data_IF_224212332795
#
_entry.id   IF_224212332795
#
_cell.length_a   1.000
_cell.length_b   1.000
_cell.length_c   1.000
_cell.angle_alpha   90.00
_cell.angle_beta   90.00
_cell.angle_gamma   90.00
#
_symmetry.space_group_name_H-M   'P 1'
#
loop_
_entity.id
_entity.type
_entity.pdbx_description
1 polymer ?
#
# COMPACT_ATOMS: atom_id res chain seq x y z
N UNK A 1 -1.90 -0.06 35.36
CA UNK A 1 -2.24 0.72 34.52
C UNK A 1 -1.98 0.83 33.21
N UNK A 2 -2.89 0.37 32.28
CA UNK A 2 -2.49 0.14 30.91
C UNK A 2 -2.49 1.70 30.07
N UNK A 3 -1.31 2.35 29.82
CA UNK A 3 -1.21 2.97 29.12
C UNK A 3 -1.91 3.29 27.63
N UNK A 4 -3.15 3.65 27.91
CA UNK A 4 -3.91 3.75 26.43
C UNK A 4 -2.97 4.72 25.71
N UNK A 5 -2.25 3.56 24.54
CA UNK A 5 -2.02 4.66 23.67
C UNK A 5 -2.74 5.24 22.48
N UNK A 6 -2.72 6.10 22.64
CA UNK A 6 -3.64 7.33 21.57
C UNK A 6 -2.91 7.13 20.37
N UNK A 7 -3.93 5.96 19.72
CA UNK A 7 -3.65 5.70 18.10
C UNK A 7 -3.43 7.13 17.66
N UNK A 8 -2.98 7.63 16.91
CA UNK A 8 -2.98 8.35 15.85
C UNK A 8 -3.91 7.84 14.54
N UNK A 9 -5.42 8.24 14.83
CA UNK A 9 -6.21 8.35 13.47
C UNK A 9 -6.28 9.30 12.50
N UNK A 10 -6.24 9.33 11.46
CA UNK A 10 -6.65 10.28 10.51
C UNK A 10 -8.26 10.15 10.35
N UNK A 11 -8.43 11.94 10.60
CA UNK A 11 -9.58 12.46 10.54
C UNK A 11 -10.12 12.50 8.75
N UNK A 12 -10.59 12.54 7.95
CA UNK A 12 -10.71 12.59 6.69
C UNK A 12 -11.33 13.47 6.66
N UNK A 13 -11.25 14.65 5.74
CA UNK A 13 -12.04 15.97 5.58
C UNK A 13 -12.92 14.88 4.23
N UNK A 14 -13.91 14.96 4.66
CA UNK A 14 -15.14 14.28 3.60
C UNK A 14 -15.28 15.51 2.58
N UNK A 15 -14.71 14.43 1.37
CA UNK A 15 -14.83 15.15 -0.18
C UNK A 15 -14.94 13.66 -0.87
N UNK A 16 -16.34 13.55 -1.59
CA UNK A 16 -16.65 12.75 -2.35
C UNK A 16 -15.91 11.99 -3.61
N UNK A 17 -15.10 13.20 -4.07
CA UNK A 17 -13.91 13.13 -5.33
C UNK A 17 -12.59 12.26 -4.96
N UNK A 18 -12.43 12.41 -3.68
CA UNK A 18 -10.89 12.30 -3.59
C UNK A 18 -10.87 10.56 -3.01
N UNK A 19 -9.54 9.96 -3.57
CA UNK A 19 -9.82 8.65 -3.48
C UNK A 19 -8.07 8.61 -2.81
N UNK A 20 -8.14 8.64 -1.59
CA UNK A 20 -6.57 8.55 -0.75
C UNK A 20 -5.78 7.00 -1.06
N UNK A 21 -4.63 7.07 -1.73
CA UNK A 21 -4.11 6.06 -1.72
C UNK A 21 -2.90 6.18 -0.11
N UNK A 22 -2.35 5.00 -0.02
CA UNK A 22 -1.21 4.28 0.84
C UNK A 22 -0.89 2.98 0.02
N UNK A 23 0.69 3.50 0.63
CA UNK A 23 1.50 2.33 -0.35
C UNK A 23 2.12 1.37 0.87
N UNK A 24 1.63 -0.36 0.54
CA UNK A 24 2.81 -0.65 1.50
C UNK A 24 3.72 -1.20 0.69
N UNK A 25 4.90 -1.06 0.94
CA UNK A 25 6.07 -1.24 0.32
C UNK A 25 7.12 -2.37 1.41
N UNK A 26 7.86 -3.46 0.48
CA UNK A 26 8.89 -4.09 1.16
C UNK A 26 10.08 -3.66 0.35
N UNK A 27 11.18 -2.81 1.32
CA UNK A 27 12.27 -2.72 0.80
C UNK A 27 13.15 -3.47 -0.01
N UNK A 28 12.93 -4.28 0.52
CA UNK A 28 13.79 -5.81 0.35
C UNK A 28 13.66 -6.29 -1.17
N UNK A 29 12.25 -6.11 -1.02
CA UNK A 29 11.91 -6.38 -2.56
C UNK A 29 12.60 -6.06 -4.22
N UNK A 30 12.48 -7.20 -5.21
CA UNK A 30 13.26 -6.59 -6.46
C UNK A 30 14.87 -6.52 -6.25
N UNK A 31 15.78 -6.85 -5.70
CA UNK A 31 17.03 -6.46 -5.53
C UNK A 31 17.51 -5.25 -5.49
N UNK A 32 16.71 -4.51 -3.91
CA UNK A 32 16.72 -3.61 -3.28
C UNK A 32 15.95 -1.73 -4.49
N UNK A 33 15.57 -2.61 -4.98
CA UNK A 33 14.32 -1.42 -6.30
C UNK A 33 13.11 -1.04 -4.84
N UNK A 34 13.07 -1.64 -4.15
CA UNK A 34 11.70 -1.29 -3.17
C UNK A 34 12.44 0.18 -2.54
N UNK A 35 13.57 -0.21 -1.57
CA UNK A 35 14.02 0.87 -1.25
C UNK A 35 14.14 2.04 -2.45
N UNK A 36 14.47 2.24 -3.22
CA UNK A 36 14.15 3.32 -4.37
C UNK A 36 12.94 3.64 -4.28
N UNK A 37 12.00 3.10 -4.52
CA UNK A 37 10.79 3.29 -4.64
C UNK A 37 10.11 3.79 -3.67
N UNK A 38 10.16 3.32 -2.71
CA UNK A 38 9.88 3.76 -1.40
C UNK A 38 9.93 5.86 -1.12
N UNK A 39 11.49 5.97 -1.57
CA UNK A 39 11.73 7.12 -1.58
C UNK A 39 11.20 7.78 -2.72
N UNK A 40 10.84 7.65 -3.51
CA UNK A 40 10.38 7.96 -4.66
C UNK A 40 8.82 8.21 -4.05
N UNK A 41 8.04 7.83 -3.54
CA UNK A 41 6.58 7.63 -3.31
C UNK A 41 6.78 8.58 -2.25
N UNK A 42 7.65 8.50 -0.82
CA UNK A 42 8.04 9.55 0.12
C UNK A 42 8.11 10.67 -0.42
N UNK A 43 8.45 11.34 -1.90
CA UNK A 43 8.76 13.03 -2.16
C UNK A 43 7.13 12.83 -3.08
N UNK A 44 6.17 11.82 -3.64
CA UNK A 44 5.38 12.53 -4.09
C UNK A 44 4.41 12.34 -4.06
N UNK A 45 4.16 11.41 -2.35
CA UNK A 45 3.33 11.61 -1.11
C UNK A 45 3.30 11.86 -0.17
N UNK A 46 2.41 12.43 0.92
CA UNK A 46 2.68 12.38 1.90
C UNK A 46 3.40 11.29 2.69
N UNK A 47 4.46 11.28 3.41
CA UNK A 47 5.50 10.12 3.97
C UNK A 47 4.49 9.73 5.05
N UNK A 48 3.40 9.60 5.85
CA UNK A 48 2.87 8.93 6.49
C UNK A 48 1.87 7.86 5.44
N UNK A 49 1.91 8.50 3.98
CA UNK A 49 1.32 7.79 3.26
C UNK A 49 1.72 6.12 2.60
N UNK A 50 2.96 6.57 3.24
CA UNK A 50 3.95 5.12 2.70
C UNK A 50 4.58 4.32 3.99
N UNK A 51 4.19 3.33 3.45
CA UNK A 51 4.54 2.18 5.23
C UNK A 51 5.61 0.91 4.64
N UNK A 52 6.81 1.22 5.45
CA UNK A 52 7.90 -0.30 5.57
C UNK A 52 6.76 -1.07 5.75
N UNK A 53 6.99 -2.24 5.44
CA UNK A 53 6.55 -3.67 6.16
C UNK A 53 7.12 -4.33 6.54
N UNK A 54 8.60 -3.83 6.70
CA UNK A 54 9.73 -4.58 7.34
C UNK A 54 9.36 -3.83 9.09
N UNK A 55 8.78 -2.51 8.92
CA UNK A 55 9.05 -1.87 10.35
C UNK A 55 7.25 -2.16 10.96
N UNK A 56 6.80 -3.88 11.44
CA UNK A 56 5.39 -4.17 12.43
C UNK A 56 4.95 -4.38 11.12
N UNK A 57 4.70 -4.43 9.74
CA UNK A 57 3.72 -5.01 8.80
C UNK A 57 2.74 -3.81 8.19
N UNK A 58 1.79 -4.09 7.54
CA UNK A 58 0.47 -3.44 6.98
C UNK A 58 -0.33 -3.22 8.23
N UNK A 59 -0.67 -3.61 9.26
CA UNK A 59 -1.93 -3.57 10.25
C UNK A 59 -1.76 -2.12 10.81
N UNK A 60 -0.79 -1.70 11.03
CA UNK A 60 -1.00 -0.47 11.79
C UNK A 60 -1.02 1.06 10.62
N UNK A 61 -0.75 0.70 9.12
CA UNK A 61 -1.10 1.56 8.33
C UNK A 61 -3.05 1.63 8.25
N UNK A 62 -3.01 0.09 7.82
CA UNK A 62 -4.47 0.05 7.85
C UNK A 62 -5.26 0.37 9.35
N UNK A 63 -5.46 0.38 10.64
CA UNK A 63 -5.64 0.88 11.52
C UNK A 63 -5.67 2.35 11.53
N UNK A 64 -4.54 3.00 11.26
CA UNK A 64 -4.53 4.30 10.93
C UNK A 64 -5.56 4.93 9.63
N UNK A 65 -5.58 4.23 8.80
CA UNK A 65 -6.53 4.80 7.79
C UNK A 65 -7.71 4.46 7.51
N UNK A 66 -8.66 3.14 8.34
CA UNK A 66 -9.74 2.56 8.21
C UNK A 66 -10.70 3.13 8.36
N UNK A 67 -10.95 4.71 8.58
CA UNK A 67 -12.33 5.33 8.85
C UNK A 67 -12.10 5.86 6.92
N UNK A 68 -11.19 6.15 6.33
CA UNK A 68 -10.81 6.51 5.57
C UNK A 68 -11.79 6.39 4.63
N UNK A 69 -12.89 7.06 3.51
CA UNK A 69 -13.77 6.23 2.17
C UNK A 69 -13.01 6.22 1.29
N UNK A 70 -13.39 5.49 0.35
CA UNK A 70 -12.93 5.25 -0.57
C UNK A 70 -10.73 5.34 -1.02
N UNK A 71 -10.80 4.83 0.09
CA UNK A 71 -9.00 4.33 0.50
C UNK A 71 -8.91 3.03 -0.51
N UNK A 72 -7.54 3.33 -1.03
CA UNK A 72 -6.93 2.39 -2.51
C UNK A 72 -5.72 2.52 -1.48
N UNK A 73 -5.15 0.95 -2.11
CA UNK A 73 -3.99 0.70 -1.13
C UNK A 73 -2.85 -0.15 -2.52
N UNK A 74 -1.71 0.46 -2.70
CA UNK A 74 -0.92 -0.25 -3.66
C UNK A 74 0.31 -0.57 -2.87
N UNK A 75 -0.07 -2.42 -2.73
CA UNK A 75 0.98 -3.12 -2.50
C UNK A 75 2.36 -3.11 -3.48
N UNK A 76 3.28 -2.83 -3.26
CA UNK A 76 4.37 -3.28 -3.51
C UNK A 76 5.97 -4.57 -3.18
N UNK A 77 5.73 -5.00 -3.53
CA UNK A 77 6.78 -6.08 -3.56
C UNK A 77 6.28 -7.78 -4.38
N UNK A 78 6.40 -8.93 -3.82
CA UNK A 78 6.71 -10.06 -4.31
C UNK A 78 5.42 -10.99 -3.98
N UNK A 79 4.95 -11.96 -4.46
CA UNK A 79 3.87 -12.75 -4.31
C UNK A 79 2.82 -13.04 -2.46
N UNK A 80 4.56 -13.14 -1.74
CA UNK A 80 4.81 -13.19 -0.32
C UNK A 80 4.04 -12.31 0.47
N UNK A 81 4.51 -10.95 0.02
CA UNK A 81 4.33 -9.58 0.55
C UNK A 81 2.75 -9.22 0.42
N UNK A 82 2.53 -9.55 -0.94
CA UNK A 82 1.41 -9.03 -1.82
C UNK A 82 0.19 -9.78 -1.04
N UNK A 83 0.79 -11.33 -0.68
CA UNK A 83 -0.25 -11.99 0.44
C UNK A 83 -0.56 -11.81 1.63
N UNK A 84 0.55 -11.24 2.27
CA UNK A 84 0.38 -10.67 3.83
C UNK A 84 0.05 -9.68 3.51
N UNK A 85 -0.37 -8.90 3.06
CA UNK A 85 -1.20 -7.85 3.03
C UNK A 85 -3.02 -7.93 2.32
N UNK A 86 -3.24 -8.81 2.07
CA UNK A 86 -4.73 -9.37 1.28
C UNK A 86 -4.98 -10.11 3.08
N UNK A 87 -3.84 -10.70 3.02
CA UNK A 87 -4.19 -11.49 4.26
C UNK A 87 -4.22 -10.84 5.82
N UNK A 88 -3.88 -9.97 5.69
CA UNK A 88 -3.79 -8.90 7.02
C UNK A 88 -5.38 -7.77 6.91
N UNK A 89 -5.43 -8.08 5.92
CA UNK A 89 -6.79 -6.76 5.15
C UNK A 89 -8.04 -7.65 5.43
N UNK A 90 -7.94 -9.24 5.44
CA UNK A 90 -8.97 -10.12 5.65
C UNK A 90 -9.48 -9.99 7.22
N UNK A 91 -8.43 -9.98 7.75
CA UNK A 91 -8.26 -10.23 9.34
C UNK A 91 -9.11 -8.97 10.51
N UNK A 92 -8.85 -7.99 9.33
CA UNK A 92 -9.61 -6.91 9.71
C UNK A 92 -10.49 -6.26 9.11
N UNK A 93 -11.43 -7.05 8.68
CA UNK A 93 -13.12 -7.12 7.89
C UNK A 93 -13.67 -5.88 7.63
N UNK A 94 -12.82 -5.05 6.66
CA UNK A 94 -13.08 -3.38 6.86
C UNK A 94 -13.94 -3.69 5.73
N UNK A 95 -15.25 -2.59 6.06
CA UNK A 95 -16.27 -2.41 5.09
C UNK A 95 -16.31 -0.85 4.92
N UNK A 96 -16.62 -0.80 3.72
CA UNK A 96 -16.34 -1.33 2.27
C UNK A 96 -14.55 -1.93 2.51
N UNK A 97 -14.27 -3.02 1.69
CA UNK A 97 -12.90 -3.12 1.63
C UNK A 97 -12.00 -2.17 0.69
N UNK A 98 -10.88 -1.93 0.97
CA UNK A 98 -10.24 -0.80 -0.19
C UNK A 98 -9.67 -1.63 -1.22
N UNK A 99 -10.09 -1.04 -2.14
CA UNK A 99 -9.12 -1.60 -3.80
C UNK A 99 -7.92 -1.86 -3.49
N UNK A 100 -7.45 -2.31 -4.00
CA UNK A 100 -5.87 -3.21 -3.60
C UNK A 100 -5.35 -3.26 -5.09
N UNK A 101 -4.56 -2.44 -5.39
CA UNK A 101 -3.51 -2.58 -6.86
C UNK A 101 -1.85 -3.47 -6.16
N UNK A 102 -1.44 -4.13 -7.45
CA UNK A 102 -0.12 -4.36 -7.04
C UNK A 102 0.90 -3.97 -8.08
N UNK A 103 2.13 -3.90 -7.09
CA UNK A 103 3.30 -3.44 -8.29
C UNK A 103 4.26 -4.52 -7.53
N UNK A 104 4.14 -5.17 -9.15
CA UNK A 104 4.97 -6.49 -9.15
C UNK A 104 6.98 -5.87 -8.83
N UNK A 105 7.47 -6.45 -7.35
CA UNK A 105 8.91 -6.05 -7.08
C UNK A 105 9.64 -7.57 -7.26
N UNK A 106 9.22 -8.35 -7.28
CA UNK A 106 9.77 -10.16 -7.38
C UNK A 106 10.15 -10.73 -8.17
N UNK A 107 10.55 -11.72 -8.35
CA UNK A 107 10.73 -11.94 -9.84
C UNK A 107 9.80 -13.30 -10.05
N UNK A 108 9.28 -14.37 -8.88
CA UNK A 108 7.98 -14.79 -9.33
C UNK A 108 6.78 -14.15 -9.11
N UNK A 109 6.33 -13.27 -9.68
CA UNK A 109 5.34 -12.17 -9.77
C UNK A 109 4.13 -12.98 -10.14
N UNK A 110 3.49 -14.32 -9.77
CA UNK A 110 2.48 -15.10 -10.45
C UNK A 110 1.13 -13.97 -9.91
N UNK A 111 1.28 -14.19 -8.73
CA UNK A 111 -0.11 -13.57 -8.53
C UNK A 111 -0.54 -12.15 -9.52
N UNK A 112 0.76 -11.29 -9.66
CA UNK A 112 0.53 -10.05 -10.42
C UNK A 112 -0.05 -10.06 -11.79
N UNK A 113 0.58 -11.53 -12.30
CA UNK A 113 0.62 -12.05 -13.66
C UNK A 113 -0.44 -12.40 -14.60
N UNK A 114 -1.59 -13.38 -13.02
CA UNK A 114 -2.84 -13.78 -13.57
C UNK A 114 -3.58 -12.79 -12.81
N UNK A 115 -3.85 -11.41 -11.88
CA UNK A 115 -4.56 -9.89 -12.02
C UNK A 115 -4.25 -9.21 -13.06
N UNK A 116 -3.32 -9.36 -13.94
CA UNK A 116 -2.77 -8.50 -15.25
C UNK A 116 -2.18 -7.16 -14.83
N UNK A 117 -1.44 -7.31 -13.55
CA UNK A 117 -0.68 -5.98 -13.33
C UNK A 117 0.62 -6.32 -13.78
N UNK A 118 0.98 -7.38 -14.84
CA UNK A 118 2.12 -7.55 -15.27
C UNK A 118 3.21 -8.71 -14.39
N UNK A 119 4.54 -8.41 -15.18
CA UNK A 119 5.39 -9.84 -14.62
C UNK A 119 6.45 -8.84 -13.67
N UNK A 120 6.46 -7.62 -13.68
CA UNK A 120 7.72 -7.03 -12.72
C UNK A 120 7.47 -5.59 -13.21
N UNK A 121 8.32 -4.05 -11.94
CA UNK A 121 7.87 -3.15 -12.37
C UNK A 121 9.53 -2.70 -13.47
N UNK A 122 9.02 -2.35 -14.64
CA UNK A 122 9.94 -1.74 -15.45
C UNK A 122 10.43 -0.52 -15.74
N UNK A 123 10.46 0.17 -14.94
CA UNK A 123 11.20 1.73 -14.47
C UNK A 123 10.29 2.79 -15.15
N UNK A 124 8.49 2.48 -14.97
CA UNK A 124 7.98 3.64 -15.64
C UNK A 124 7.43 4.27 -14.46
N UNK A 125 7.26 5.40 -14.70
CA UNK A 125 7.11 7.16 -13.90
C UNK A 125 5.96 6.38 -13.14
N UNK A 126 6.20 6.77 -11.86
CA UNK A 126 5.25 6.48 -10.27
C UNK A 126 4.22 7.28 -10.28
N UNK A 127 4.06 8.42 -11.06
CA UNK A 127 2.99 9.84 -11.12
C UNK A 127 2.35 8.89 -12.14
N UNK A 128 2.81 7.92 -13.29
CA UNK A 128 1.30 7.22 -13.88
C UNK A 128 1.04 6.34 -13.73
N UNK A 129 1.60 5.65 -12.41
CA UNK A 129 1.20 4.50 -11.61
C UNK A 129 0.07 5.10 -10.76
N UNK A 130 0.45 5.96 -10.18
CA UNK A 130 -0.34 7.01 -9.27
C UNK A 130 -1.53 7.24 -9.55
N UNK A 131 -1.64 8.06 -11.06
CA UNK A 131 -2.55 8.54 -11.57
C UNK A 131 -3.51 7.29 -12.22
N UNK A 132 -3.22 6.23 -12.52
CA UNK A 132 -3.98 4.98 -12.76
C UNK A 132 -4.66 4.48 -11.59
N UNK A 133 -4.00 4.65 -10.22
CA UNK A 133 -4.62 3.92 -8.97
C UNK A 133 -5.70 5.17 -8.12
N UNK A 134 -5.85 6.49 -9.08
CA UNK A 134 -6.73 7.44 -8.34
C UNK A 134 -7.74 7.44 -9.53
N UNK A 135 -7.91 6.81 -10.78
CA UNK A 135 -9.14 6.95 -11.40
C UNK A 135 -9.96 5.73 -11.18
#
# INVERSE_FOLDING_TARGET
>A
SEKETRTFAIKPIPNATVKPIIVFINPKSGGNQGAKLMQKFQWLLNPRQVFDLTQGGPKLGMEMFRKVSQLRILACGGDGTVGWILSTLDQMNIEPPPAVAVLPLGTGNDLARALGWGGGYTDEPISKILCNISD
#
